data_IF_159768717230
#
_entry.id   IF_159768717230
#
_cell.length_a   1.000
_cell.length_b   1.000
_cell.length_c   1.000
_cell.angle_alpha   90.00
_cell.angle_beta   90.00
_cell.angle_gamma   90.00
#
_symmetry.space_group_name_H-M   'P 1'
#
loop_
_entity.id
_entity.type
_entity.pdbx_description
1 polymer ?
#
# COMPACT_ATOMS: atom_id res chain seq x y z
N UNK A 1 26.25 22.44 3.35
CA UNK A 1 25.34 22.82 2.27
C UNK A 1 24.05 21.88 2.36
N UNK A 2 22.91 22.65 2.80
CA UNK A 2 22.10 23.13 1.03
C UNK A 2 21.25 24.07 1.89
N UNK A 3 21.37 25.76 1.50
CA UNK A 3 20.66 27.02 1.75
C UNK A 3 19.56 27.15 0.90
N UNK A 4 19.48 26.49 -0.31
CA UNK A 4 18.89 26.80 -1.90
C UNK A 4 17.33 26.48 -1.17
N UNK A 5 16.99 25.59 -0.44
CA UNK A 5 15.16 25.79 0.40
C UNK A 5 14.68 26.62 0.76
N UNK A 6 15.27 27.59 1.52
CA UNK A 6 14.64 28.58 2.33
C UNK A 6 14.48 29.75 1.27
N UNK A 7 15.12 29.68 -0.07
CA UNK A 7 14.96 30.84 -0.85
C UNK A 7 14.32 30.76 -1.92
N UNK A 8 13.50 28.94 -1.95
CA UNK A 8 12.48 29.21 -2.66
C UNK A 8 11.28 29.81 -2.33
N UNK A 9 10.68 30.40 -3.10
CA UNK A 9 9.43 30.95 -3.40
C UNK A 9 8.03 29.92 -3.73
N UNK A 10 6.81 29.71 -3.34
CA UNK A 10 6.08 28.68 -3.41
C UNK A 10 5.56 28.28 -4.90
N UNK A 11 5.77 29.24 -6.06
CA UNK A 11 6.29 28.69 -7.72
C UNK A 11 7.06 27.57 -7.69
N UNK A 12 8.51 27.94 -7.03
CA UNK A 12 9.39 26.39 -7.00
C UNK A 12 9.59 25.25 -5.74
N UNK A 13 8.81 25.32 -4.63
CA UNK A 13 8.59 24.40 -4.17
C UNK A 13 7.43 23.77 -5.48
N UNK A 14 6.21 24.33 -5.58
CA UNK A 14 5.34 23.62 -6.25
C UNK A 14 6.37 23.07 -7.49
N UNK A 15 6.82 23.05 -8.45
CA UNK A 15 8.32 22.57 -9.75
C UNK A 15 8.79 21.39 -8.70
N UNK A 16 8.97 21.60 -8.18
CA UNK A 16 9.82 20.78 -6.84
C UNK A 16 8.59 19.54 -6.80
N UNK A 17 7.64 19.55 -5.72
CA UNK A 17 6.84 18.96 -5.67
C UNK A 17 6.10 17.58 -7.09
N UNK A 18 6.11 18.83 -7.52
CA UNK A 18 5.26 18.15 -9.32
C UNK A 18 6.13 17.39 -9.70
N UNK A 19 7.19 17.71 -9.89
CA UNK A 19 8.57 16.81 -10.41
C UNK A 19 8.33 15.33 -9.93
N UNK A 20 8.72 15.48 -8.22
CA UNK A 20 8.81 14.07 -6.88
C UNK A 20 7.07 13.43 -7.34
N UNK A 21 6.11 14.50 -7.84
CA UNK A 21 4.87 13.34 -8.07
C UNK A 21 4.98 12.38 -9.43
N UNK A 22 5.75 13.32 -10.48
CA UNK A 22 5.76 12.62 -11.90
C UNK A 22 6.74 11.65 -11.70
N UNK A 23 7.98 11.43 -11.13
CA UNK A 23 8.97 10.37 -10.63
C UNK A 23 8.17 9.19 -9.80
N UNK A 24 7.65 9.89 -8.90
CA UNK A 24 6.91 8.56 -8.17
C UNK A 24 5.65 7.88 -9.09
N UNK A 25 5.19 8.46 -9.87
CA UNK A 25 3.93 7.75 -11.00
C UNK A 25 4.84 6.75 -12.02
N UNK A 26 5.67 7.40 -12.85
CA UNK A 26 6.51 7.21 -14.14
C UNK A 26 7.48 5.41 -13.38
N UNK A 27 7.26 5.67 -12.37
CA UNK A 27 8.42 4.43 -11.58
C UNK A 27 7.56 3.96 -10.51
N UNK A 28 6.71 3.79 -10.77
CA UNK A 28 5.64 2.37 -10.52
C UNK A 28 5.98 1.06 -10.84
N UNK A 29 6.07 0.23 -10.03
CA UNK A 29 6.27 -1.13 -10.46
C UNK A 29 5.35 -1.63 -11.31
N UNK A 30 5.62 -2.59 -12.88
CA UNK A 30 4.91 -3.03 -13.38
C UNK A 30 4.54 -4.45 -13.33
N UNK A 31 3.76 -5.08 -13.14
CA UNK A 31 3.52 -6.35 -12.93
C UNK A 31 2.65 -7.03 -14.01
N UNK A 32 2.01 -6.15 -15.27
CA UNK A 32 1.18 -6.75 -15.74
C UNK A 32 1.63 -7.91 -16.98
N UNK A 33 2.86 -7.84 -17.34
CA UNK A 33 3.56 -9.35 -17.77
C UNK A 33 2.76 -10.48 -17.19
N UNK A 34 3.27 -10.43 -15.46
CA UNK A 34 3.18 -11.64 -14.97
C UNK A 34 1.88 -11.48 -14.17
N UNK A 35 1.22 -10.66 -14.58
CA UNK A 35 -0.83 -11.04 -14.75
C UNK A 35 -1.16 -11.48 -15.84
N UNK A 36 -0.93 -11.41 -16.69
CA UNK A 36 -1.17 -11.57 -17.77
C UNK A 36 -0.91 -13.45 -18.13
N UNK A 37 0.45 -13.66 -17.61
CA UNK A 37 0.01 -15.27 -17.90
C UNK A 37 0.99 -15.38 -19.27
N UNK A 38 1.40 -14.15 -20.15
CA UNK A 38 1.83 -14.37 -21.46
C UNK A 38 2.80 -15.59 -21.20
N UNK A 39 3.67 -15.40 -20.43
CA UNK A 39 4.63 -16.86 -20.27
C UNK A 39 4.55 -17.71 -20.21
N UNK A 40 2.83 -18.19 -19.98
CA UNK A 40 2.56 -19.54 -20.15
C UNK A 40 1.70 -20.02 -21.30
N UNK A 41 1.22 -18.43 -22.06
CA UNK A 41 0.88 -18.82 -23.37
C UNK A 41 2.24 -19.52 -24.40
N UNK A 42 1.43 -20.85 -24.98
CA UNK A 42 1.38 -21.60 -25.92
C UNK A 42 0.55 -21.14 -26.76
N UNK A 43 1.12 -20.34 -27.95
CA UNK A 43 0.39 -19.81 -29.20
C UNK A 43 0.61 -20.93 -29.91
N UNK A 44 -0.61 -22.23 -30.35
CA UNK A 44 -0.45 -22.89 -31.55
C UNK A 44 -1.61 -22.43 -32.10
N UNK A 45 -1.93 -22.50 -33.78
CA UNK A 45 -2.89 -22.30 -34.36
C UNK A 45 -3.21 -21.00 -34.95
N UNK A 46 -3.13 -20.39 -36.68
CA UNK A 46 -3.94 -20.66 -37.31
C UNK A 46 -2.41 -21.19 -38.38
N UNK A 47 -3.05 -22.51 -39.12
CA UNK A 47 -2.61 -22.85 -40.35
C UNK A 47 -3.97 -23.89 -40.59
N UNK A 48 -5.02 -23.80 -41.18
CA UNK A 48 -5.60 -24.58 -41.99
C UNK A 48 -5.22 -24.71 -43.30
N UNK A 49 -5.01 -25.60 -43.72
CA UNK A 49 -4.96 -26.07 -44.93
C UNK A 49 -3.86 -25.96 -46.21
N UNK A 50 -2.59 -27.34 -46.23
CA UNK A 50 -2.25 -27.54 -47.47
C UNK A 50 -1.62 -28.68 -47.55
N UNK A 51 -1.98 -29.83 -48.22
CA UNK A 51 -0.98 -31.31 -47.92
C UNK A 51 -0.09 -30.68 -49.24
N UNK A 52 1.01 -30.69 -49.12
CA UNK A 52 1.45 -31.77 -50.25
C UNK A 52 3.39 -31.25 -49.29
N UNK A 53 4.27 -32.68 -49.09
CA UNK A 53 5.41 -33.52 -49.24
C UNK A 53 6.75 -32.83 -49.19
N UNK A 54 7.39 -33.18 -48.23
CA UNK A 54 8.81 -34.00 -48.66
C UNK A 54 9.56 -33.85 -47.47
N UNK A 55 10.13 -35.20 -46.92
CA UNK A 55 11.07 -35.28 -45.90
C UNK A 55 12.38 -34.74 -46.05
N UNK A 56 13.07 -34.76 -44.89
CA UNK A 56 14.37 -34.15 -44.66
C UNK A 56 15.39 -32.86 -45.06
N UNK A 57 15.13 -32.07 -44.16
CA UNK A 57 16.26 -31.24 -42.93
C UNK A 57 15.94 -31.33 -41.83
N UNK A 58 16.69 -31.38 -41.26
CA UNK A 58 17.00 -31.18 -39.54
C UNK A 58 16.56 -29.54 -39.61
N UNK A 59 15.56 -29.21 -39.69
CA UNK A 59 15.09 -27.95 -39.12
C UNK A 59 15.82 -27.58 -37.62
N UNK A 60 16.23 -26.30 -37.50
CA UNK A 60 16.63 -26.01 -36.11
C UNK A 60 15.31 -26.30 -35.30
N UNK A 61 15.22 -26.30 -34.17
CA UNK A 61 14.15 -26.48 -32.80
C UNK A 61 13.36 -25.26 -33.01
N UNK A 62 12.86 -24.55 -33.71
CA UNK A 62 11.84 -23.09 -33.57
C UNK A 62 11.78 -23.22 -32.17
N UNK A 63 11.20 -24.34 -31.33
CA UNK A 63 10.18 -24.20 -30.07
C UNK A 63 11.61 -24.05 -29.14
N UNK A 64 13.09 -24.34 -29.01
CA UNK A 64 13.91 -24.13 -28.06
C UNK A 64 13.85 -22.57 -28.02
N UNK A 65 14.19 -21.68 -29.27
CA UNK A 65 14.18 -20.14 -28.57
C UNK A 65 13.37 -19.44 -28.37
N UNK A 66 11.74 -19.63 -28.25
CA UNK A 66 10.85 -19.49 -28.37
C UNK A 66 10.78 -18.99 -26.47
N UNK A 67 10.85 -20.36 -25.81
CA UNK A 67 10.50 -21.21 -25.04
C UNK A 67 11.93 -20.47 -24.14
N UNK A 68 12.83 -19.81 -24.61
CA UNK A 68 14.00 -19.04 -24.01
C UNK A 68 14.21 -18.10 -24.37
N UNK A 69 13.25 -17.27 -25.28
CA UNK A 69 12.85 -15.66 -24.83
C UNK A 69 12.16 -15.65 -24.09
N UNK A 70 10.91 -16.16 -23.88
CA UNK A 70 10.03 -16.45 -22.83
C UNK A 70 10.43 -16.01 -21.59
N UNK A 71 11.66 -17.27 -20.97
CA UNK A 71 11.90 -17.49 -20.07
C UNK A 71 12.96 -16.39 -19.78
N UNK A 72 13.71 -15.11 -20.38
CA UNK A 72 14.20 -14.20 -20.55
C UNK A 72 13.36 -12.81 -20.35
N UNK A 73 12.35 -13.36 -20.92
CA UNK A 73 11.30 -11.91 -21.04
C UNK A 73 10.67 -11.97 -18.91
N UNK A 74 10.43 -12.65 -18.77
CA UNK A 74 9.83 -12.81 -17.29
C UNK A 74 10.78 -12.46 -16.55
N UNK A 75 12.05 -13.45 -16.45
CA UNK A 75 13.12 -12.82 -15.80
C UNK A 75 13.57 -10.96 -15.85
N UNK A 76 13.17 -10.64 -17.02
CA UNK A 76 13.36 -9.05 -17.19
C UNK A 76 12.22 -8.45 -16.39
N UNK A 77 10.88 -8.53 -16.93
CA UNK A 77 10.14 -8.19 -16.33
C UNK A 77 9.98 -8.15 -14.61
N UNK A 78 10.23 -8.93 -14.03
CA UNK A 78 10.30 -9.34 -12.40
C UNK A 78 11.72 -8.76 -11.68
N UNK A 79 13.14 -8.55 -12.57
CA UNK A 79 13.78 -7.90 -12.21
C UNK A 79 13.53 -6.25 -12.41
N UNK A 80 13.11 -6.17 -13.76
CA UNK A 80 12.43 -4.34 -13.95
C UNK A 80 11.34 -4.25 -12.38
N UNK A 81 10.87 -4.70 -12.23
CA UNK A 81 9.55 -4.91 -11.01
C UNK A 81 9.88 -4.52 -10.09
N UNK A 82 11.27 -5.50 -9.51
CA UNK A 82 12.05 -4.87 -7.86
C UNK A 82 12.61 -4.09 -7.83
N UNK A 83 13.30 -3.77 -8.95
CA UNK A 83 14.02 -2.67 -9.33
C UNK A 83 13.45 -1.09 -8.89
N UNK A 84 12.40 -0.97 -9.90
CA UNK A 84 11.42 -0.17 -9.56
C UNK A 84 10.72 0.21 -8.25
N UNK A 85 10.53 -1.12 -7.65
CA UNK A 85 9.94 -1.44 -6.04
C UNK A 85 11.23 -0.59 -4.91
N UNK A 86 12.38 -0.92 -5.44
CA UNK A 86 13.58 -0.20 -4.66
C UNK A 86 13.50 1.45 -4.74
N UNK A 87 13.56 1.64 -6.49
CA UNK A 87 13.40 3.44 -7.18
C UNK A 87 12.27 3.53 -5.93
N UNK A 88 10.86 3.61 -5.59
CA UNK A 88 10.07 3.95 -4.99
C UNK A 88 10.47 4.07 -3.59
N UNK A 89 10.87 3.42 -3.19
CA UNK A 89 11.65 3.16 -1.49
C UNK A 89 12.28 4.38 -1.14
N UNK A 90 13.53 4.71 -2.30
CA UNK A 90 14.56 5.60 -2.44
C UNK A 90 13.73 7.13 -2.14
N UNK A 91 12.51 6.72 -2.89
CA UNK A 91 11.81 8.01 -3.31
C UNK A 91 11.20 8.15 -2.39
N UNK A 92 10.59 7.86 -1.46
CA UNK A 92 9.99 7.63 -0.32
C UNK A 92 10.33 8.64 0.49
N UNK A 93 11.96 7.52 1.20
CA UNK A 93 12.78 8.42 1.54
C UNK A 93 13.06 9.48 1.27
N UNK A 94 13.40 10.40 0.00
CA UNK A 94 13.52 11.38 -0.37
C UNK A 94 12.75 12.25 -0.30
N UNK A 95 11.59 11.68 -0.03
CA UNK A 95 10.10 13.32 0.12
C UNK A 95 10.31 13.36 1.55
N UNK A 96 10.26 12.36 2.27
CA UNK A 96 10.55 12.24 3.82
C UNK A 96 11.15 13.47 4.63
N UNK A 97 12.67 13.27 3.74
CA UNK A 97 14.17 14.22 4.11
C UNK A 97 13.77 15.25 3.23
N UNK A 98 13.22 16.00 2.26
CA UNK A 98 12.45 16.64 1.90
C UNK A 98 11.69 17.70 2.72
N UNK A 99 10.57 16.98 3.02
CA UNK A 99 9.52 17.31 4.22
C UNK A 99 9.70 17.53 5.31
N UNK A 100 10.33 16.74 6.24
CA UNK A 100 11.10 17.20 7.05
C UNK A 100 12.24 18.26 7.13
N UNK A 101 12.88 18.65 6.27
CA UNK A 101 14.02 20.01 6.10
C UNK A 101 12.95 20.90 5.66
N UNK A 102 12.24 20.94 4.94
CA UNK A 102 11.70 22.08 4.32
C UNK A 102 9.75 22.17 5.08
N UNK A 103 9.30 21.36 5.55
CA UNK A 103 8.21 21.91 6.18
C UNK A 103 7.84 23.29 6.34
N UNK A 104 8.14 23.75 7.51
CA UNK A 104 7.59 25.18 7.98
C UNK A 104 7.81 26.04 6.26
N UNK A 105 8.53 25.64 5.12
CA UNK A 105 8.13 26.14 4.00
C UNK A 105 7.52 25.96 3.16
N UNK A 106 6.94 24.84 3.07
CA UNK A 106 5.80 24.17 2.63
C UNK A 106 4.78 24.78 2.60
N UNK A 107 3.69 25.10 1.55
CA UNK A 107 2.46 25.45 1.32
C UNK A 107 1.73 24.21 2.04
N UNK A 108 0.44 24.56 2.49
CA UNK A 108 -0.72 23.10 2.33
C UNK A 108 -0.91 22.49 1.21
N UNK A 109 -1.07 23.47 -0.28
CA UNK A 109 -1.29 23.13 -1.32
C UNK A 109 0.10 22.39 -2.26
N UNK A 110 0.97 22.56 -1.82
CA UNK A 110 2.44 21.46 -1.85
C UNK A 110 2.48 20.44 -1.08
N UNK A 111 1.85 20.41 0.13
CA UNK A 111 2.47 19.56 1.04
C UNK A 111 1.36 18.09 1.07
N UNK A 112 -0.25 18.32 0.11
CA UNK A 112 -0.73 18.10 -0.62
C UNK A 112 -0.89 17.01 -1.78
N UNK A 113 0.00 17.78 -2.93
CA UNK A 113 0.70 17.45 -3.99
C UNK A 113 1.73 16.20 -3.39
N UNK A 114 2.69 16.56 -2.23
CA UNK A 114 3.31 15.21 -1.81
C UNK A 114 2.21 13.88 -0.63
N UNK A 115 0.99 14.38 -0.29
CA UNK A 115 0.64 13.64 -0.33
C UNK A 115 -0.14 12.75 -0.99
N UNK A 116 -0.95 13.46 -2.11
CA UNK A 116 -0.93 12.67 -3.49
C UNK A 116 -0.01 11.77 -4.19
N UNK A 117 1.33 12.24 -3.91
CA UNK A 117 2.09 11.17 -4.52
C UNK A 117 2.37 9.94 -3.82
N UNK A 118 2.64 9.93 -2.76
CA UNK A 118 2.88 8.83 -1.69
C UNK A 118 1.84 8.04 -1.60
N UNK A 119 0.19 8.24 -1.64
CA UNK A 119 -0.78 7.96 -1.49
C UNK A 119 -1.00 7.11 -3.17
N UNK A 120 -0.54 7.87 -3.90
CA UNK A 120 -0.74 6.53 -5.45
C UNK A 120 0.19 5.61 -5.24
N UNK A 121 2.27 5.85 -4.70
CA UNK A 121 2.60 4.41 -4.43
C UNK A 121 2.06 3.58 -3.69
N UNK A 122 1.62 4.29 -1.82
CA UNK A 122 0.88 3.06 -1.52
C UNK A 122 -0.39 2.51 -1.80
N UNK A 123 -1.44 3.02 -2.77
CA UNK A 123 -2.61 1.96 -2.90
C UNK A 123 -2.37 1.33 -4.19
N UNK A 124 -1.17 1.72 -5.01
CA UNK A 124 -0.45 0.97 -6.17
C UNK A 124 0.35 -0.42 -5.56
N UNK A 125 1.05 -0.29 -4.71
CA UNK A 125 1.21 -1.49 -3.68
C UNK A 125 0.74 -2.12 -3.61
N UNK A 126 -0.63 -1.86 -2.31
CA UNK A 126 -1.60 -1.80 -1.66
C UNK A 126 -2.19 -3.09 -2.96
N UNK A 127 -2.94 -2.26 -4.21
CA UNK A 127 -3.57 -3.74 -5.43
C UNK A 127 -2.56 -5.03 -5.49
N UNK A 128 -1.57 -4.74 -5.60
CA UNK A 128 -0.53 -5.72 -5.93
C UNK A 128 -0.57 -7.02 -4.62
N UNK A 129 -0.45 -6.03 -3.14
CA UNK A 129 -0.50 -7.52 -2.41
C UNK A 129 -1.52 -7.67 -2.26
N UNK A 130 -2.68 -7.32 -2.44
CA UNK A 130 -4.20 -8.08 -2.23
C UNK A 130 -4.57 -8.88 -3.49
N UNK A 131 -3.88 -8.86 -4.40
CA UNK A 131 -4.18 -9.58 -5.71
C UNK A 131 -3.34 -10.81 -5.00
N UNK A 132 -3.79 -11.88 -4.90
CA UNK A 132 -4.05 -13.42 -4.39
C UNK A 132 -3.24 -14.18 -5.61
N UNK A 133 -4.38 -13.62 -6.55
CA UNK A 133 -3.72 -14.84 -7.58
C UNK A 133 -1.89 -14.43 -8.13
N UNK A 134 -1.77 -12.90 -8.37
CA UNK A 134 -0.69 -12.25 -8.65
C UNK A 134 0.64 -12.60 -8.00
N UNK A 135 0.02 -12.63 -6.62
CA UNK A 135 0.85 -13.17 -5.41
C UNK A 135 1.55 -14.68 -5.78
N UNK A 136 0.68 -15.05 -5.46
CA UNK A 136 1.03 -16.85 -5.95
C UNK A 136 1.76 -16.57 -7.18
N UNK A 137 1.46 -16.28 -8.51
CA UNK A 137 2.09 -16.50 -9.51
C UNK A 137 3.69 -15.53 -9.28
N UNK A 138 3.91 -15.22 -8.16
CA UNK A 138 5.38 -14.07 -7.89
C UNK A 138 5.84 -14.90 -7.16
N UNK A 139 5.28 -16.09 -6.21
CA UNK A 139 6.22 -17.20 -5.41
C UNK A 139 6.46 -17.96 -5.77
N UNK A 140 5.64 -18.53 -6.73
CA UNK A 140 6.24 -19.83 -7.91
C UNK A 140 7.35 -18.80 -8.58
N UNK A 141 7.23 -17.52 -9.12
CA UNK A 141 8.12 -17.39 -9.84
C UNK A 141 9.75 -17.42 -9.42
N UNK A 142 9.50 -16.57 -7.84
CA UNK A 142 10.46 -16.42 -7.34
C UNK A 142 11.28 -17.51 -6.86
N UNK A 143 10.37 -18.83 -6.88
CA UNK A 143 11.09 -19.78 -6.36
C UNK A 143 11.85 -20.36 -7.93
N UNK A 144 11.74 -20.00 -9.15
CA UNK A 144 12.28 -20.51 -10.58
C UNK A 144 13.33 -20.04 -10.78
N UNK A 145 13.23 -18.20 -10.49
CA UNK A 145 14.17 -17.27 -10.95
C UNK A 145 15.31 -17.06 -10.17
N UNK A 146 15.48 -18.03 -8.40
CA UNK A 146 15.75 -17.80 -7.37
C UNK A 146 15.81 -16.12 -6.81
N UNK A 147 14.83 -15.37 -7.61
CA UNK A 147 14.52 -13.78 -7.05
C UNK A 147 13.86 -13.58 -5.60
N UNK A 148 14.44 -12.68 -4.89
CA UNK A 148 13.91 -12.21 -3.91
C UNK A 148 12.08 -12.02 -4.32
N UNK A 149 11.67 -11.70 -3.73
CA UNK A 149 10.10 -11.22 -4.07
C UNK A 149 10.50 -9.49 -3.76
N UNK A 150 9.81 -8.91 -4.59
CA UNK A 150 9.53 -7.14 -4.57
C UNK A 150 9.24 -7.09 -2.95
N UNK A 151 9.97 -5.98 -2.67
CA UNK A 151 9.36 -5.11 -1.27
C UNK A 151 8.21 -4.69 -1.08
N UNK A 152 7.43 -5.16 -2.38
CA UNK A 152 6.12 -4.66 -2.30
C UNK A 152 5.08 -4.07 -0.82
N UNK A 153 5.30 -5.02 0.36
CA UNK A 153 4.45 -4.92 1.69
C UNK A 153 5.03 -3.76 2.70
N UNK A 154 6.31 -3.61 2.08
CA UNK A 154 7.55 -2.56 2.75
C UNK A 154 6.74 -1.08 2.27
N UNK A 155 7.20 -1.17 0.59
CA UNK A 155 6.26 -0.19 0.03
C UNK A 155 5.32 0.11 0.69
N UNK A 156 4.62 -0.38 0.55
CA UNK A 156 3.13 0.08 0.97
C UNK A 156 2.88 0.55 2.36
N UNK A 157 3.76 0.11 3.44
CA UNK A 157 3.39 0.40 4.58
C UNK A 157 4.72 1.44 5.16
N UNK A 158 5.61 1.90 4.13
CA UNK A 158 6.57 2.97 4.43
C UNK A 158 5.67 4.09 3.40
N UNK A 159 5.12 3.78 2.29
CA UNK A 159 4.31 4.86 2.01
C UNK A 159 3.15 5.88 2.57
N UNK A 160 1.94 4.61 3.46
CA UNK A 160 1.14 5.22 4.21
C UNK A 160 1.17 5.98 5.17
N UNK A 161 2.65 5.33 6.29
CA UNK A 161 3.03 5.98 7.32
C UNK A 161 3.33 7.07 7.04
N UNK A 162 4.26 7.31 5.97
CA UNK A 162 4.72 9.02 5.72
C UNK A 162 3.57 9.93 5.10
N UNK A 163 2.02 9.52 4.42
CA UNK A 163 1.15 10.23 4.08
C UNK A 163 0.08 9.99 6.30
N UNK A 164 0.21 9.79 6.63
CA UNK A 164 -0.11 9.59 8.18
C UNK A 164 0.70 10.91 8.75
N UNK A 165 1.77 10.94 8.23
CA UNK A 165 3.04 11.53 9.48
C UNK A 165 2.69 13.10 8.64
N UNK A 166 2.39 13.54 7.23
CA UNK A 166 2.47 14.72 6.77
C UNK A 166 0.79 15.05 7.33
N UNK A 167 -0.33 14.59 7.23
CA UNK A 167 -1.64 14.72 7.30
C UNK A 167 -1.43 15.31 8.62
N UNK A 168 -1.25 14.24 9.78
CA UNK A 168 -1.14 14.62 10.92
C UNK A 168 -0.44 15.80 11.18
N UNK A 169 1.12 16.36 11.01
CA UNK A 169 1.25 17.07 10.83
C UNK A 169 1.09 18.53 10.97
N UNK A 170 0.13 19.06 9.18
CA UNK A 170 -0.64 19.80 9.04
C UNK A 170 -1.69 20.35 9.89
N UNK A 171 -1.83 18.64 10.16
CA UNK A 171 -3.74 18.95 11.05
C UNK A 171 -2.85 19.47 12.36
N UNK A 172 -1.73 19.25 13.32
CA UNK A 172 -1.85 19.71 14.45
C UNK A 172 -0.81 21.38 13.93
N UNK A 173 -0.32 21.61 13.37
CA UNK A 173 0.21 22.99 13.15
C UNK A 173 -0.53 24.35 12.70
N UNK A 174 -1.37 23.75 11.91
CA UNK A 174 -2.73 24.87 11.25
C UNK A 174 -3.39 25.42 12.41
N UNK A 175 -3.56 26.21 13.31
CA UNK A 175 -4.29 27.01 13.70
C UNK A 175 -4.83 28.48 13.19
N UNK A 176 -4.76 28.49 11.85
CA UNK A 176 -5.20 30.23 11.15
C UNK A 176 -5.65 30.12 9.91
N UNK A 177 -6.02 29.35 9.12
CA UNK A 177 -6.51 29.27 7.52
C UNK A 177 -7.51 27.90 7.64
N UNK A 178 -8.70 28.56 7.92
CA UNK A 178 -10.02 27.58 8.09
C UNK A 178 -10.40 26.50 6.87
N UNK A 179 -10.37 27.30 6.05
CA UNK A 179 -10.83 26.62 4.53
C UNK A 179 -9.28 25.35 3.92
N UNK A 180 -8.38 25.28 4.63
CA UNK A 180 -7.04 24.85 4.21
C UNK A 180 -7.64 23.25 5.25
N UNK A 181 -7.71 23.76 6.23
CA UNK A 181 -7.92 22.48 7.36
C UNK A 181 -8.78 22.27 7.22
N UNK A 182 -9.73 21.78 7.05
CA UNK A 182 -11.29 20.80 6.39
C UNK A 182 -10.56 20.46 5.49
N UNK A 183 -9.85 20.40 4.38
CA UNK A 183 -9.61 19.51 3.46
C UNK A 183 -8.65 18.83 3.81
N UNK A 184 -7.49 19.04 4.80
CA UNK A 184 -6.83 18.34 5.51
C UNK A 184 -7.45 17.50 6.42
N UNK A 185 -8.37 17.56 7.39
CA UNK A 185 -8.83 16.88 8.21
C UNK A 185 -9.71 15.76 7.39
N UNK A 186 -10.53 15.78 5.97
CA UNK A 186 -11.15 14.93 5.38
C UNK A 186 -10.03 13.82 4.61
N UNK A 187 -9.05 14.85 4.57
CA UNK A 187 -7.99 13.55 3.94
C UNK A 187 -7.05 12.49 5.34
N UNK A 188 -7.53 13.23 6.20
CA UNK A 188 -6.56 12.63 6.96
C UNK A 188 -7.91 11.03 7.46
N UNK A 189 -9.13 11.79 8.08
CA UNK A 189 -9.76 10.56 8.21
C UNK A 189 -10.45 10.26 7.11
N UNK A 190 -10.27 9.76 6.10
CA UNK A 190 -10.47 9.11 4.87
C UNK A 190 -8.88 7.98 4.86
N UNK A 191 -7.73 8.49 5.03
CA UNK A 191 -6.47 8.08 5.54
C UNK A 191 -6.45 7.14 6.08
N UNK A 192 -7.31 7.25 7.36
CA UNK A 192 -6.92 6.38 8.60
C UNK A 192 -8.42 5.86 8.10
N UNK A 193 -9.40 5.59 7.34
CA UNK A 193 -10.29 4.52 7.15
C UNK A 193 -9.50 3.77 6.87
N UNK A 194 -9.12 3.66 5.40
CA UNK A 194 -8.85 2.77 4.56
C UNK A 194 -7.36 2.26 5.19
N UNK A 195 -6.67 2.45 5.85
CA UNK A 195 -5.66 1.82 6.19
C UNK A 195 -6.09 0.93 7.90
N UNK A 196 -7.21 1.39 8.45
CA UNK A 196 -8.13 0.15 9.10
C UNK A 196 -8.82 -0.86 7.94
N UNK A 197 -9.20 -0.62 6.96
CA UNK A 197 -10.24 -1.55 6.02
C UNK A 197 -9.17 -2.38 5.16
N UNK A 198 -7.71 -1.69 4.98
CA UNK A 198 -6.93 -2.99 4.71
C UNK A 198 -6.42 -3.69 5.50
N UNK A 199 -6.43 -3.47 6.98
CA UNK A 199 -5.70 -4.02 7.85
C UNK A 199 -6.65 -5.47 7.93
N UNK A 200 -8.03 -4.96 8.28
CA UNK A 200 -9.07 -5.69 8.40
C UNK A 200 -9.66 -6.88 7.46
N UNK A 201 -9.19 -6.70 5.79
CA UNK A 201 -9.77 -6.95 5.14
C UNK A 201 -8.53 -8.33 5.21
N UNK A 202 -7.34 -7.88 5.72
CA UNK A 202 -6.16 -8.86 5.57
C UNK A 202 -6.41 -9.91 6.50
N UNK A 203 -6.90 -9.38 7.66
CA UNK A 203 -7.39 -10.63 8.71
C UNK A 203 -8.19 -11.33 8.72
N UNK A 204 -9.30 -11.37 7.68
CA UNK A 204 -10.58 -11.90 7.67
C UNK A 204 -10.03 -13.05 7.12
N UNK A 205 -10.78 -14.37 7.81
CA UNK A 205 -9.75 -15.38 7.00
C UNK A 205 -11.13 -16.05 5.92
N UNK A 206 -10.35 -16.88 4.90
CA UNK A 206 -10.46 -17.11 3.67
C UNK A 206 -11.64 -17.64 3.53
N UNK A 207 -12.53 -17.82 4.54
CA UNK A 207 -13.54 -18.47 4.43
C UNK A 207 -15.28 -18.21 4.03
N UNK A 208 -15.00 -16.61 4.22
CA UNK A 208 -16.46 -15.72 4.70
C UNK A 208 -16.82 -15.13 3.09
N UNK A 209 -15.81 -15.34 2.10
CA UNK A 209 -16.66 -15.50 0.38
C UNK A 209 -17.37 -16.40 -0.28
N UNK A 210 -17.51 -17.71 0.51
CA UNK A 210 -18.58 -18.44 -0.23
C UNK A 210 -19.67 -18.00 1.21
N UNK A 211 -21.26 -17.82 0.43
CA UNK A 211 -22.20 -17.46 1.25
C UNK A 211 -22.94 -19.06 2.20
N UNK A 212 -21.90 -19.41 2.82
CA UNK A 212 -22.72 -20.78 3.73
C UNK A 212 -22.07 -19.94 5.18
N UNK A 213 -22.97 -19.58 5.84
CA UNK A 213 -22.61 -19.34 7.37
C UNK A 213 -22.28 -20.43 7.81
N UNK A 214 -20.87 -20.20 8.59
CA UNK A 214 -20.41 -21.82 9.25
C UNK A 214 -21.32 -21.89 10.92
N UNK A 215 -22.17 -22.84 10.65
CA UNK A 215 -22.76 -23.30 11.86
C UNK A 215 -21.18 -23.68 12.64
N UNK A 216 -20.37 -23.11 13.49
CA UNK A 216 -19.69 -23.79 14.02
C UNK A 216 -18.46 -22.60 14.58
N UNK A 217 -18.73 -22.26 15.89
CA UNK A 217 -17.40 -21.44 16.38
C UNK A 217 -16.10 -21.44 16.57
N UNK A 218 -15.50 -22.03 15.52
CA UNK A 218 -13.98 -22.53 15.48
C UNK A 218 -13.88 -21.69 14.84
N UNK A 219 -13.06 -20.29 14.85
CA UNK A 219 -12.42 -19.24 14.20
C UNK A 219 -11.27 -19.61 13.84
N UNK A 220 -10.90 -20.16 12.34
CA UNK A 220 -9.80 -21.33 12.07
C UNK A 220 -8.65 -19.75 12.37
N UNK A 221 -7.32 -19.69 12.85
CA UNK A 221 -6.13 -19.10 13.25
C UNK A 221 -6.45 -18.23 11.27
N UNK A 222 -5.53 -17.96 11.44
CA UNK A 222 -5.05 -16.77 10.13
C UNK A 222 -3.47 -17.19 9.54
N UNK A 223 -3.83 -18.14 8.81
CA UNK A 223 -2.38 -18.59 8.52
C UNK A 223 -0.91 -17.43 8.61
N UNK A 224 0.21 -18.36 8.70
CA UNK A 224 1.55 -17.99 9.20
C UNK A 224 1.72 -16.82 8.17
N UNK A 225 1.88 -17.06 7.11
CA UNK A 225 2.19 -15.86 5.84
C UNK A 225 1.25 -14.48 6.31
N UNK A 226 -0.13 -14.86 6.67
CA UNK A 226 -1.35 -13.21 6.73
C UNK A 226 -0.99 -12.93 8.30
N UNK A 227 -0.65 -13.92 9.18
CA UNK A 227 -0.24 -13.47 10.44
C UNK A 227 1.22 -12.62 10.23
N UNK A 228 2.13 -12.88 9.17
CA UNK A 228 3.21 -11.76 9.34
C UNK A 228 2.58 -10.59 8.68
N UNK A 229 1.82 -10.46 7.50
CA UNK A 229 1.14 -9.79 7.19
C UNK A 229 0.77 -8.41 7.71
N UNK A 230 0.28 -9.15 8.91
CA UNK A 230 -0.29 -8.53 9.46
C UNK A 230 0.55 -7.55 10.73
N UNK A 231 1.02 -8.33 11.13
CA UNK A 231 1.87 -7.91 12.05
C UNK A 231 3.43 -6.90 11.14
N UNK A 232 3.70 -6.85 10.30
CA UNK A 232 4.13 -6.00 9.53
C UNK A 232 3.25 -4.58 9.46
N UNK A 233 2.46 -4.45 8.94
CA UNK A 233 0.84 -4.01 9.52
C UNK A 233 0.99 -3.44 10.48
N UNK A 234 1.10 -3.50 11.34
CA UNK A 234 0.87 -3.13 12.65
C UNK A 234 1.14 -1.82 13.46
N UNK A 235 1.96 -1.28 13.58
CA UNK A 235 2.84 -0.18 13.72
C UNK A 235 1.64 0.67 12.76
N UNK A 236 1.49 0.74 11.72
CA UNK A 236 0.91 1.73 10.96
C UNK A 236 -0.47 1.96 11.21
N UNK A 237 -1.38 0.59 11.86
CA UNK A 237 -2.36 0.67 12.67
C UNK A 237 -2.35 1.28 13.45
N UNK A 238 -1.55 0.59 14.62
CA UNK A 238 -0.75 1.70 15.78
C UNK A 238 -1.09 3.03 15.52
N UNK A 239 -0.06 3.82 14.72
CA UNK A 239 0.13 5.08 14.15
C UNK A 239 -1.11 5.74 13.88
N UNK A 240 -1.94 4.82 13.33
CA UNK A 240 -3.46 5.36 12.72
C UNK A 240 -4.64 5.49 13.77
N UNK A 241 -4.48 4.73 14.73
CA UNK A 241 -5.70 4.56 16.18
C UNK A 241 -4.70 6.06 17.41
N UNK A 242 -3.41 6.04 17.02
CA UNK A 242 -3.33 7.14 17.50
C UNK A 242 -3.72 8.83 16.82
N UNK A 243 -3.45 8.43 15.39
CA UNK A 243 -4.07 9.53 14.70
C UNK A 243 -5.34 9.73 14.92
N UNK A 244 -6.04 8.92 14.99
CA UNK A 244 -7.76 9.21 15.17
C UNK A 244 -7.92 9.56 16.88
N UNK A 245 -6.97 9.33 17.54
CA UNK A 245 -7.20 9.50 19.12
C UNK A 245 -6.33 11.20 19.42
N UNK A 246 -5.82 11.70 18.30
CA UNK A 246 -5.62 13.14 17.97
C UNK A 246 -6.33 14.30 17.21
N UNK A 247 -7.39 13.77 16.95
CA UNK A 247 -8.42 14.85 16.23
C UNK A 247 -9.43 15.62 16.81
N UNK A 248 -9.77 15.13 18.74
CA UNK A 248 -9.66 16.00 19.36
C UNK A 248 -11.37 15.80 19.33
N UNK A 249 -12.40 16.15 20.01
CA UNK A 249 -13.46 15.59 20.60
C UNK A 249 -14.56 16.06 19.54
N UNK A 250 -14.67 17.08 18.65
CA UNK A 250 -15.19 17.57 17.78
C UNK A 250 -15.20 16.76 16.34
N UNK A 251 -14.00 16.66 15.93
CA UNK A 251 -14.08 16.19 14.70
C UNK A 251 -13.86 14.31 15.14
N UNK A 252 -14.16 14.04 15.70
CA UNK A 252 -13.80 12.50 16.31
C UNK A 252 -15.20 12.29 16.05
N UNK A 253 -16.01 13.11 17.45
CA UNK A 253 -17.78 12.68 17.44
C UNK A 253 -18.44 12.79 16.02
N UNK A 254 -18.23 13.56 15.20
CA UNK A 254 -18.59 13.60 13.61
C UNK A 254 -18.39 12.28 12.58
N UNK A 255 -16.86 12.08 12.88
CA UNK A 255 -16.88 10.75 12.31
C UNK A 255 -16.87 9.30 12.81
N UNK A 256 -17.29 9.83 14.28
CA UNK A 256 -17.99 8.00 15.21
C UNK A 256 -18.09 7.20 13.98
N UNK A 257 -19.37 7.39 13.54
CA UNK A 257 -20.21 6.62 12.89
C UNK A 257 -19.64 5.71 11.59
N UNK A 258 -18.77 6.49 11.74
CA UNK A 258 -17.50 5.85 10.29
C UNK A 258 -16.23 4.94 11.34
N UNK A 259 -15.76 5.35 12.31
CA UNK A 259 -14.94 4.91 12.72
C UNK A 259 -15.35 3.43 13.64
N UNK A 260 -16.43 3.51 14.39
CA UNK A 260 -16.64 2.65 15.33
C UNK A 260 -16.95 1.33 14.51
N UNK A 261 -17.57 0.84 13.24
CA UNK A 261 -17.41 -0.40 12.26
C UNK A 261 -15.87 -0.75 12.41
N UNK A 262 -15.43 0.00 12.39
CA UNK A 262 -13.81 -0.28 12.11
C UNK A 262 -12.96 -0.71 13.28
N UNK A 263 -13.37 -0.30 14.64
CA UNK A 263 -12.80 -0.37 15.52
C UNK A 263 -13.35 -1.96 16.29
N UNK A 264 -14.50 -1.65 16.56
CA UNK A 264 -15.64 -3.51 16.57
C UNK A 264 -14.76 -4.76 15.83
N UNK A 265 -14.03 -4.21 14.16
CA UNK A 265 -13.46 -4.93 13.52
C UNK A 265 -12.28 -5.17 14.30
N UNK A 266 -11.70 -4.45 14.15
CA UNK A 266 -10.45 -4.76 15.32
C UNK A 266 -10.51 -5.20 16.39
N UNK A 267 -10.75 -5.10 17.48
CA UNK A 267 -11.42 -6.37 18.50
C UNK A 267 -11.75 -7.60 18.14
N UNK A 268 -12.91 -7.81 17.41
CA UNK A 268 -13.11 -9.30 16.58
C UNK A 268 -12.15 -10.36 15.89
N UNK A 269 -10.99 -9.33 15.18
CA UNK A 269 -9.69 -10.06 14.50
C UNK A 269 -8.96 -10.55 14.90
N UNK A 270 -7.98 -11.54 14.26
CA UNK A 270 -6.72 -12.26 14.60
C UNK A 270 -5.50 -10.91 14.12
N UNK A 271 -4.60 -10.48 15.66
CA UNK A 271 -3.78 -9.70 15.10
C UNK A 271 -2.34 -10.71 14.89
N UNK A 272 -1.63 -10.15 13.82
CA UNK A 272 0.06 -10.21 13.57
C UNK A 272 0.70 -10.10 14.79
N UNK A 273 0.58 -9.29 16.21
CA UNK A 273 1.28 -8.55 17.25
C UNK A 273 0.01 -7.81 17.85
N UNK A 274 0.63 -7.80 19.04
CA UNK A 274 0.04 -7.20 20.30
C UNK A 274 -0.29 -5.89 20.65
N UNK A 275 0.81 -5.18 19.81
CA UNK A 275 0.48 -3.66 19.18
C UNK A 275 -1.18 -3.24 19.19
N UNK A 276 -1.16 -3.74 18.30
CA UNK A 276 -2.51 -2.86 17.62
C UNK A 276 -3.48 -3.20 19.18
N UNK A 277 -3.58 -4.46 19.98
CA UNK A 277 -4.58 -4.50 21.30
C UNK A 277 -4.74 -3.36 21.68
N UNK A 278 -2.80 -3.34 22.48
CA UNK A 278 -2.27 -2.39 23.30
C UNK A 278 -3.19 -0.53 22.65
N UNK A 279 -2.59 -0.43 22.08
CA UNK A 279 -3.04 0.89 21.04
C UNK A 279 -4.87 1.27 21.33
N UNK A 280 -5.51 -0.12 21.09
CA UNK A 280 -6.72 -0.04 21.04
C UNK A 280 -7.54 0.02 22.71
N UNK A 281 -6.62 -0.55 23.30
CA UNK A 281 -6.88 -0.57 24.60
C UNK A 281 -6.87 0.94 25.25
N UNK A 282 -5.67 1.54 24.97
CA UNK A 282 -5.42 2.51 25.30
C UNK A 282 -6.37 3.54 24.73
N UNK A 283 -6.64 3.58 23.14
CA UNK A 283 -7.66 4.45 22.40
C UNK A 283 -9.10 4.52 23.50
N UNK A 284 -9.76 2.61 23.91
CA UNK A 284 -10.95 3.21 24.46
C UNK A 284 -11.27 3.56 25.60
N UNK A 285 -9.51 3.44 26.30
CA UNK A 285 -9.60 3.83 28.22
C UNK A 285 -9.65 5.28 28.17
N UNK A 286 -9.02 6.12 26.69
CA UNK A 286 -9.13 7.62 26.89
C UNK A 286 -10.29 7.96 26.16
N UNK A 287 -11.62 7.15 25.61
CA UNK A 287 -12.68 7.63 25.20
C UNK A 287 -13.86 7.73 26.66
N UNK A 288 -14.16 6.16 26.89
CA UNK A 288 -14.54 5.56 27.78
C UNK A 288 -14.33 6.11 29.07
N UNK A 289 -13.24 5.99 29.34
CA UNK A 289 -12.66 6.64 30.69
C UNK A 289 -13.37 8.19 31.66
N UNK A 290 -13.41 8.99 30.99
CA UNK A 290 -14.59 10.36 31.29
C UNK A 290 -15.92 10.57 31.57
N UNK A 291 -16.20 9.44 30.21
CA UNK A 291 -17.04 9.64 30.24
C UNK A 291 -18.32 8.57 31.39
N UNK A 292 -17.42 7.27 31.75
CA UNK A 292 -17.93 6.80 32.99
C UNK A 292 -17.69 7.55 34.25
N UNK A 293 -16.31 8.36 34.77
CA UNK A 293 -16.32 9.42 35.38
C UNK A 293 -17.01 10.32 35.55
N UNK A 294 -17.78 10.60 34.36
CA UNK A 294 -18.93 11.87 34.14
C UNK A 294 -20.20 11.22 34.61
N UNK A 295 -20.41 10.10 35.06
CA UNK A 295 -21.76 9.47 35.30
C UNK A 295 -21.84 8.56 36.73
N UNK A 296 -20.76 8.65 37.60
CA UNK A 296 -20.94 8.33 38.80
C UNK A 296 -20.65 9.82 39.86
#
# INVERSE_FOLDING_TARGET
MSSAGSVFVDEKWLEVVLSLKEAATETLPDFSYVASGAYLENVPTENEGSLDRREDEPRPSEDDNDETSRSRNLYFAIGDAKCRAAVQLLLIQAVMEVYNMYRAQLSSQNTVILFEALHAVATHAHKINSDNDLRSKLQELGSMTQMQDPPLLRLENESYQLCLTILQNIFLERSSDEGSIEVVESHLIDLCKEVLEVYLSTARPAQLSSGMQPLGHWLIPVGSSKRRELAARAPLVVSTLQAISGLGDSPFEKNLGQFFPLLAGLISCEHGSGEVQVALSDMFSTWVGPLVLQSC
#
